data_IF_955105249401
#
_entry.id   IF_955105249401
#
_cell.length_a   1.000
_cell.length_b   1.000
_cell.length_c   1.000
_cell.angle_alpha   90.00
_cell.angle_beta   90.00
_cell.angle_gamma   90.00
#
_symmetry.space_group_name_H-M   'P 1'
#
loop_
_entity.id
_entity.type
_entity.pdbx_description
1 polymer ?
#
# COMPACT_ATOMS: atom_id res chain seq x y z
N UNK A 1 2.15 -47.75 14.78
CA UNK A 1 1.92 -47.75 13.50
C UNK A 1 3.11 -47.55 12.88
N UNK A 2 3.05 -48.62 11.78
CA UNK A 2 4.28 -48.63 10.98
C UNK A 2 4.65 -47.36 9.71
N UNK A 3 6.22 -46.67 9.94
CA UNK A 3 6.03 -45.40 8.61
C UNK A 3 6.98 -45.78 7.86
N UNK A 4 7.10 -45.95 6.48
CA UNK A 4 7.82 -46.71 5.40
C UNK A 4 8.91 -45.01 5.36
N UNK A 5 8.89 -44.05 5.65
CA UNK A 5 9.86 -42.89 6.27
C UNK A 5 10.35 -43.38 6.89
N UNK A 6 11.48 -43.83 7.66
CA UNK A 6 11.71 -44.28 9.03
C UNK A 6 12.71 -42.61 9.25
N UNK A 7 12.69 -42.51 10.48
CA UNK A 7 14.14 -41.48 10.97
C UNK A 7 15.22 -41.39 10.60
N UNK A 8 15.76 -42.46 10.20
CA UNK A 8 17.23 -42.84 9.46
C UNK A 8 17.10 -42.26 7.88
N UNK A 9 16.08 -42.67 7.18
CA UNK A 9 15.67 -42.44 5.66
C UNK A 9 15.60 -41.18 5.84
N UNK A 10 15.01 -40.31 6.67
CA UNK A 10 15.08 -39.01 6.41
C UNK A 10 16.03 -38.10 7.44
N UNK A 11 17.13 -38.65 7.71
CA UNK A 11 17.67 -37.95 8.52
C UNK A 11 18.60 -36.68 7.23
N UNK A 12 19.29 -37.19 6.12
CA UNK A 12 19.63 -36.31 5.29
C UNK A 12 18.69 -35.16 4.63
N UNK A 13 18.30 -35.76 4.67
CA UNK A 13 16.74 -34.44 3.69
C UNK A 13 16.60 -33.72 5.04
N UNK A 14 16.30 -33.99 6.27
CA UNK A 14 15.99 -33.19 6.91
C UNK A 14 17.32 -32.08 7.90
N UNK A 15 18.60 -32.67 7.33
CA UNK A 15 19.60 -31.89 7.66
C UNK A 15 20.00 -31.04 6.40
N UNK A 16 19.91 -31.27 5.36
CA UNK A 16 19.95 -30.12 3.90
C UNK A 16 18.45 -28.82 3.79
N UNK A 17 17.24 -29.86 4.46
CA UNK A 17 16.14 -28.64 4.92
C UNK A 17 16.56 -27.61 5.84
N UNK A 18 17.36 -28.36 6.83
CA UNK A 18 17.81 -27.51 8.20
C UNK A 18 18.72 -26.39 7.83
N UNK A 19 19.59 -26.63 6.96
CA UNK A 19 20.85 -25.72 5.95
C UNK A 19 19.68 -24.68 4.92
N UNK A 20 19.34 -25.12 4.58
CA UNK A 20 18.70 -24.17 3.57
C UNK A 20 17.30 -23.57 4.43
N UNK A 21 16.32 -23.93 5.65
CA UNK A 21 16.00 -22.72 6.51
C UNK A 21 17.15 -21.76 6.93
N UNK A 22 18.10 -22.21 7.47
CA UNK A 22 18.58 -21.12 8.12
C UNK A 22 19.44 -20.42 7.12
N UNK A 23 19.41 -20.21 5.74
CA UNK A 23 19.71 -19.44 5.14
C UNK A 23 19.10 -18.72 4.45
N UNK A 24 17.47 -19.35 3.96
CA UNK A 24 16.36 -18.55 3.87
C UNK A 24 15.96 -17.52 5.15
N UNK A 25 16.09 -17.85 6.22
CA UNK A 25 15.72 -17.09 7.63
C UNK A 25 17.01 -15.94 7.33
N UNK A 26 18.19 -16.14 7.33
CA UNK A 26 19.14 -15.18 7.42
C UNK A 26 19.01 -13.87 6.20
N UNK A 27 18.04 -14.62 4.76
CA UNK A 27 18.34 -13.66 4.03
C UNK A 27 16.51 -12.67 4.12
N UNK A 28 16.00 -13.82 4.80
CA UNK A 28 14.34 -13.04 5.20
C UNK A 28 13.93 -13.33 6.69
N UNK A 29 14.47 -12.30 7.84
CA UNK A 29 14.64 -12.38 9.09
C UNK A 29 13.59 -12.03 9.14
N UNK A 30 12.20 -11.93 8.49
CA UNK A 30 10.58 -11.73 8.83
C UNK A 30 10.53 -10.43 8.86
N UNK A 31 9.05 -9.82 9.12
CA UNK A 31 8.98 -8.57 9.19
C UNK A 31 9.62 -7.70 10.59
N UNK A 32 10.54 -6.55 10.16
CA UNK A 32 10.60 -5.73 10.89
C UNK A 32 9.65 -5.46 11.82
N UNK A 33 10.11 -4.87 13.68
CA UNK A 33 8.99 -4.38 14.71
C UNK A 33 8.31 -2.45 14.09
N UNK A 34 8.65 -2.70 12.79
CA UNK A 34 8.27 -1.11 12.22
C UNK A 34 6.43 -0.89 11.94
N UNK A 35 6.27 0.10 11.67
CA UNK A 35 4.72 0.39 11.19
C UNK A 35 4.32 -0.25 10.17
N UNK A 36 3.45 -1.03 9.74
CA UNK A 36 3.19 -1.23 8.17
C UNK A 36 1.48 -0.83 8.40
N UNK A 37 1.27 -0.33 7.11
CA UNK A 37 0.03 -0.16 6.65
C UNK A 37 -1.03 -1.32 7.18
N UNK A 38 -2.46 -0.89 7.61
CA UNK A 38 -3.18 -2.20 7.57
C UNK A 38 -4.05 -2.17 6.46
N UNK A 39 -3.96 -1.29 5.56
CA UNK A 39 -4.73 -1.30 4.58
C UNK A 39 -4.09 0.00 3.65
N UNK A 40 -4.21 -0.61 2.06
CA UNK A 40 -3.42 0.16 0.67
C UNK A 40 -4.22 0.04 -0.34
N UNK A 41 -4.65 1.33 -0.76
CA UNK A 41 -5.30 2.11 -1.64
C UNK A 41 -4.73 1.98 -2.97
N UNK A 42 -5.18 1.42 -4.01
CA UNK A 42 -4.63 1.93 -5.20
C UNK A 42 -5.52 2.39 -5.94
N UNK A 43 -4.77 3.59 -6.75
CA UNK A 43 -5.59 4.75 -7.54
C UNK A 43 -4.83 5.26 -8.53
N UNK A 44 -5.74 5.32 -9.75
CA UNK A 44 -5.35 5.56 -10.85
C UNK A 44 -4.56 7.22 -10.90
N UNK A 45 -2.87 7.05 -11.55
CA UNK A 45 -2.29 8.42 -11.86
C UNK A 45 -2.85 9.58 -12.23
N UNK A 46 -3.89 9.48 -13.55
CA UNK A 46 -4.42 10.30 -13.89
C UNK A 46 -5.44 10.86 -12.94
N UNK A 47 -6.19 10.86 -11.80
CA UNK A 47 -7.51 10.94 -11.01
C UNK A 47 -6.24 11.53 -9.51
N UNK A 48 -5.15 11.07 -9.32
CA UNK A 48 -4.54 11.44 -8.15
C UNK A 48 -4.42 12.91 -7.60
N UNK A 49 -4.62 13.19 -7.47
CA UNK A 49 -5.11 14.49 -6.02
C UNK A 49 -4.32 14.70 -4.65
N UNK A 50 -3.23 15.75 -4.16
CA UNK A 50 -2.89 16.57 -3.20
C UNK A 50 -3.78 16.31 -1.89
N UNK A 51 -5.22 16.09 -2.33
CA UNK A 51 -6.17 16.06 -0.97
C UNK A 51 -6.90 15.03 -1.11
N UNK A 52 -6.36 13.56 -2.37
CA UNK A 52 -7.22 12.65 -2.36
C UNK A 52 -7.30 11.99 -0.86
N UNK A 53 -6.70 11.87 0.17
CA UNK A 53 -7.08 10.92 1.45
C UNK A 53 -8.08 11.67 2.16
N UNK A 54 -7.87 13.13 2.58
CA UNK A 54 -8.62 13.61 3.46
C UNK A 54 -10.01 13.88 2.74
N UNK A 55 -10.07 13.82 1.29
CA UNK A 55 -11.68 13.86 0.39
C UNK A 55 -12.43 12.45 0.74
N UNK A 56 -11.22 11.09 0.64
CA UNK A 56 -11.65 10.01 1.00
C UNK A 56 -12.27 9.77 2.43
N UNK A 57 -11.62 10.24 3.13
CA UNK A 57 -12.07 10.15 4.81
C UNK A 57 -13.58 10.80 4.91
N UNK A 58 -13.39 12.12 4.46
CA UNK A 58 -14.67 12.96 4.47
C UNK A 58 -15.97 12.15 3.80
N UNK A 59 -16.04 11.38 2.79
CA UNK A 59 -16.81 10.19 2.15
C UNK A 59 -17.09 8.77 3.11
N UNK A 60 -16.09 8.56 3.91
CA UNK A 60 -16.10 7.56 4.65
C UNK A 60 -16.71 8.00 6.05
N UNK A 61 -16.60 8.75 6.42
CA UNK A 61 -17.14 9.26 7.74
C UNK A 61 -18.76 9.60 7.36
N UNK A 62 -18.77 10.26 6.45
CA UNK A 62 -20.44 10.85 6.03
C UNK A 62 -21.30 9.35 6.04
N UNK A 63 -20.49 8.28 4.96
CA UNK A 63 -21.29 6.85 5.02
C UNK A 63 -21.25 5.99 6.14
N UNK A 64 -20.03 5.76 6.90
CA UNK A 64 -20.16 5.70 8.83
C UNK A 64 -21.24 6.36 9.20
N UNK A 65 -21.57 7.34 9.32
CA UNK A 65 -23.06 8.18 10.13
C UNK A 65 -24.06 8.04 9.79
N UNK A 66 -24.38 7.58 8.26
CA UNK A 66 -25.62 7.29 7.76
C UNK A 66 -25.70 6.12 8.31
N UNK A 67 -25.30 5.05 7.47
CA UNK A 67 -25.49 3.25 7.63
C UNK A 67 -25.20 2.66 9.36
N UNK A 68 -24.05 3.52 9.74
CA UNK A 68 -23.70 2.78 11.37
C UNK A 68 -23.51 4.32 12.24
N UNK A 69 -24.50 4.86 12.10
CA UNK A 69 -24.54 5.63 12.92
C UNK A 69 -24.07 5.59 14.59
N UNK A 70 -23.80 4.65 15.18
CA UNK A 70 -23.65 3.92 16.36
C UNK A 70 -22.81 2.61 16.38
N UNK A 71 -22.04 2.68 17.88
CA UNK A 71 -21.84 1.56 18.00
C UNK A 71 -22.51 -0.51 17.83
N UNK A 72 -24.01 0.38 18.48
CA UNK A 72 -24.96 -1.40 18.14
C UNK A 72 -24.83 -1.39 16.52
N UNK A 73 -25.40 -0.66 15.73
CA UNK A 73 -25.31 -0.46 14.25
C UNK A 73 -24.52 -1.35 13.93
N UNK A 74 -23.39 -0.31 14.08
CA UNK A 74 -22.10 -0.86 13.43
C UNK A 74 -21.71 -2.37 13.82
N UNK A 75 -21.95 -3.02 14.95
CA UNK A 75 -21.85 -4.10 15.84
C UNK A 75 -22.90 -5.19 14.74
N UNK A 76 -23.98 -4.78 14.65
CA UNK A 76 -25.41 -5.44 14.03
C UNK A 76 -24.54 -6.09 12.48
N UNK A 77 -24.18 -5.02 12.13
CA UNK A 77 -23.59 -4.81 10.54
C UNK A 77 -22.36 -6.01 10.22
N UNK A 78 -21.37 -5.99 10.95
CA UNK A 78 -20.73 -6.92 11.51
C UNK A 78 -21.42 -7.62 11.56
N UNK A 79 -22.07 -8.63 11.99
CA UNK A 79 -22.99 -9.88 12.41
C UNK A 79 -22.40 -9.82 13.83
N UNK A 80 -22.29 -9.19 14.83
CA UNK A 80 -22.59 -8.94 15.93
C UNK A 80 -23.38 -8.68 16.84
N UNK A 81 -23.88 -9.87 17.48
CA UNK A 81 -25.37 -10.07 18.00
C UNK A 81 -25.12 -9.32 19.58
N UNK A 82 -24.41 -8.95 20.38
CA UNK A 82 -23.91 -8.57 21.29
C UNK A 82 -23.27 -7.39 21.10
N UNK A 83 -23.95 -5.99 21.34
CA UNK A 83 -23.18 -4.46 21.96
C UNK A 83 -23.05 -4.43 22.95
N UNK A 84 -21.11 -4.99 22.96
CA UNK A 84 -20.57 -4.95 24.16
C UNK A 84 -19.72 -3.92 24.20
N UNK A 85 -19.17 -3.44 25.77
CA UNK A 85 -18.17 -2.28 25.95
C UNK A 85 -17.58 -2.28 24.89
N UNK A 86 -17.04 -3.48 23.89
CA UNK A 86 -15.65 -3.23 23.02
C UNK A 86 -16.02 -2.59 21.73
N UNK A 87 -17.46 -2.89 21.43
CA UNK A 87 -18.20 -1.80 19.97
C UNK A 87 -18.05 -0.58 20.30
N UNK A 88 -18.45 -0.22 21.50
CA UNK A 88 -18.48 1.50 21.64
C UNK A 88 -16.72 2.10 21.32
N UNK A 89 -15.94 1.03 22.29
CA UNK A 89 -13.96 1.24 21.95
C UNK A 89 -13.94 0.89 20.51
N UNK A 90 -14.45 0.07 19.46
CA UNK A 90 -14.23 -0.06 18.64
C UNK A 90 -14.35 0.71 17.70
N UNK A 91 -15.87 1.44 17.44
CA UNK A 91 -16.72 2.79 17.02
C UNK A 91 -15.75 4.05 17.57
N UNK A 92 -15.48 4.17 18.69
CA UNK A 92 -14.77 5.58 18.46
C UNK A 92 -13.12 5.39 17.84
N UNK A 93 -12.79 4.46 17.92
CA UNK A 93 -11.11 3.92 16.68
C UNK A 93 -11.60 4.34 15.77
N UNK A 94 -12.35 3.67 15.09
CA UNK A 94 -12.60 3.91 13.92
C UNK A 94 -13.37 5.35 13.56
N UNK A 95 -13.91 5.82 13.96
CA UNK A 95 -14.02 7.41 13.72
C UNK A 95 -12.43 8.34 13.62
N UNK A 96 -12.03 7.93 15.03
CA UNK A 96 -10.80 8.62 15.10
C UNK A 96 -9.53 8.46 14.29
N UNK A 97 -9.80 6.84 13.66
CA UNK A 97 -9.10 6.47 12.25
C UNK A 97 -9.61 7.30 11.26
N UNK A 98 -10.79 7.47 10.88
CA UNK A 98 -11.27 7.83 9.33
C UNK A 98 -10.61 9.76 9.87
N UNK A 99 -10.99 10.25 10.79
CA UNK A 99 -10.66 11.47 11.08
C UNK A 99 -9.73 12.02 10.54
N UNK A 100 -8.12 11.08 10.98
CA UNK A 100 -6.62 11.49 11.51
C UNK A 100 -6.44 11.01 10.62
N UNK A 101 -6.49 9.31 9.82
CA UNK A 101 -5.53 8.52 8.77
C UNK A 101 -6.53 7.52 7.90
N UNK A 102 -7.67 8.06 6.96
CA UNK A 102 -8.42 7.55 6.50
C UNK A 102 -8.33 6.95 5.57
N UNK A 103 -6.91 7.06 4.53
CA UNK A 103 -5.77 6.15 4.09
C UNK A 103 -4.35 6.15 4.94
N UNK A 104 -4.32 4.67 4.75
CA UNK A 104 -3.10 4.51 5.53
C UNK A 104 -1.94 4.51 4.67
N UNK A 105 -2.41 3.92 3.48
CA UNK A 105 -1.43 3.61 2.45
C UNK A 105 -2.13 4.42 1.11
N UNK A 106 -1.39 4.87 -0.35
CA UNK A 106 -2.08 5.08 -1.48
C UNK A 106 -0.77 4.79 -2.14
N UNK A 107 -1.45 4.26 -3.07
CA UNK A 107 -0.41 3.60 -4.27
C UNK A 107 -0.79 4.30 -5.75
N UNK A 108 -0.03 5.54 -6.27
CA UNK A 108 -0.41 6.38 -7.36
C UNK A 108 -0.23 5.31 -8.37
N UNK A 109 -1.10 4.53 -9.26
CA UNK A 109 -1.26 3.65 -10.08
C UNK A 109 -0.96 4.17 -11.60
N UNK A 110 0.10 3.87 -11.99
CA UNK A 110 0.59 3.66 -13.72
C UNK A 110 0.30 2.34 -14.09
N UNK A 111 0.25 1.28 -13.64
CA UNK A 111 -0.80 0.21 -14.31
C UNK A 111 -2.05 -0.10 -14.42
N UNK A 112 -2.63 -0.81 -14.39
CA UNK A 112 -4.27 -0.73 -14.77
C UNK A 112 -5.22 0.04 -14.31
N UNK A 113 -4.85 1.23 -12.99
CA UNK A 113 -5.34 1.83 -12.50
C UNK A 113 -5.08 3.49 -13.58
N UNK A 114 -4.46 2.99 -14.37
CA UNK A 114 -4.12 4.32 -15.13
C UNK A 114 -4.22 3.82 -16.66
N UNK A 115 -3.91 2.42 -17.10
CA UNK A 115 -4.63 1.73 -18.19
C UNK A 115 -3.36 1.91 -18.86
N UNK A 116 -3.45 1.33 -20.71
CA UNK A 116 -2.66 1.46 -21.22
C UNK A 116 -2.81 3.24 -22.06
N UNK A 117 -2.02 4.03 -22.15
CA UNK A 117 -1.91 5.43 -22.67
C UNK A 117 -0.65 5.37 -23.22
N UNK A 118 -0.26 6.36 -24.47
CA UNK A 118 0.74 6.96 -25.64
C UNK A 118 1.52 7.02 -23.85
N UNK A 119 3.12 6.97 -24.64
CA UNK A 119 4.18 7.56 -23.66
C UNK A 119 4.25 8.76 -23.25
N UNK A 120 3.78 10.26 -24.07
CA UNK A 120 3.66 11.38 -23.78
C UNK A 120 2.70 11.60 -22.68
N UNK A 121 1.53 10.96 -22.71
CA UNK A 121 0.70 10.73 -21.75
C UNK A 121 1.15 10.29 -20.02
N UNK A 122 1.91 9.11 -20.05
CA UNK A 122 1.97 8.62 -19.11
C UNK A 122 3.27 9.66 -18.50
N UNK A 123 4.91 10.29 -19.14
CA UNK A 123 5.12 10.96 -18.93
C UNK A 123 4.90 12.61 -18.50
N UNK A 124 3.61 13.09 -18.78
CA UNK A 124 2.86 14.04 -18.19
C UNK A 124 2.34 14.27 -16.89
N UNK A 125 1.34 12.69 -16.82
CA UNK A 125 1.00 12.28 -15.88
C UNK A 125 2.19 11.80 -14.42
N UNK A 126 3.11 11.39 -14.85
CA UNK A 126 3.87 11.20 -14.07
C UNK A 126 4.73 12.72 -13.16
N UNK A 127 4.83 13.31 -13.96
CA UNK A 127 5.62 14.86 -13.85
C UNK A 127 4.18 15.39 -13.25
N UNK A 128 3.15 15.15 -13.37
CA UNK A 128 1.69 16.14 -12.32
C UNK A 128 1.88 15.57 -11.37
N UNK A 129 1.76 13.73 -11.08
CA UNK A 129 1.08 13.09 -9.93
C UNK A 129 2.18 13.39 -9.43
N UNK A 130 3.42 13.92 -9.56
CA UNK A 130 4.75 14.40 -9.07
C UNK A 130 4.63 15.26 -8.17
N UNK A 131 4.13 16.45 -9.09
CA UNK A 131 3.54 17.70 -8.01
C UNK A 131 2.70 18.12 -7.25
N UNK A 132 1.50 16.65 -7.55
CA UNK A 132 0.01 16.77 -6.54
C UNK A 132 0.85 15.96 -5.27
N UNK A 133 2.14 15.32 -5.21
CA UNK A 133 2.37 14.61 -4.28
C UNK A 133 3.61 15.83 -3.34
N UNK A 134 4.07 17.12 -4.01
CA UNK A 134 4.78 17.86 -3.55
C UNK A 134 4.04 18.61 -2.57
N UNK A 135 2.82 18.96 -3.38
CA UNK A 135 1.94 19.94 -3.02
C UNK A 135 1.44 19.19 -1.58
N UNK A 136 0.95 17.84 -1.01
CA UNK A 136 0.63 17.19 -0.52
C UNK A 136 1.38 17.17 0.81
N UNK A 137 3.04 16.86 0.18
CA UNK A 137 3.93 17.23 1.64
C UNK A 137 3.63 18.84 1.69
N UNK A 138 3.88 19.24 1.05
CA UNK A 138 3.94 21.06 1.74
C UNK A 138 2.44 21.19 2.58
N UNK A 139 0.83 20.44 2.03
CA UNK A 139 -0.08 20.88 2.64
C UNK A 139 -0.50 20.24 3.88
N UNK A 140 0.72 18.91 4.46
CA UNK A 140 0.24 17.92 5.18
C UNK A 140 -0.79 16.92 5.09
N UNK A 141 -1.62 16.83 3.67
CA UNK A 141 -2.18 15.85 3.30
C UNK A 141 -2.34 14.71 2.80
N UNK A 142 -0.82 14.32 2.68
CA UNK A 142 -0.47 13.00 2.06
C UNK A 142 -1.26 11.52 3.15
N UNK A 143 -1.42 10.46 2.95
CA UNK A 143 -0.86 9.45 3.94
C UNK A 143 0.20 9.26 4.61
N UNK A 144 0.47 8.52 5.72
CA UNK A 144 1.41 7.71 6.88
C UNK A 144 2.75 7.10 5.68
N UNK A 145 1.95 6.48 4.63
CA UNK A 145 2.02 5.70 3.40
C UNK A 145 2.17 6.17 2.24
N UNK A 146 2.98 6.64 1.45
CA UNK A 146 2.66 6.76 -0.18
C UNK A 146 3.36 6.09 -1.30
N UNK A 147 3.48 5.51 -2.54
CA UNK A 147 4.17 5.77 -3.12
C UNK A 147 3.70 5.55 -4.85
N UNK A 148 4.13 5.04 -5.65
CA UNK A 148 3.96 4.67 -6.81
C UNK A 148 3.85 3.35 -7.22
N UNK A 149 3.03 2.80 -7.83
CA UNK A 149 3.06 1.01 -9.12
C UNK A 149 3.55 1.99 -10.37
N UNK A 150 4.13 1.29 -10.88
CA UNK A 150 5.07 1.53 -12.07
C UNK A 150 3.97 0.21 -13.11
N UNK A 151 4.49 0.20 -14.34
CA UNK A 151 4.06 -0.99 -15.32
C UNK A 151 5.15 -2.03 -14.83
N UNK A 152 5.03 -3.25 -15.03
CA UNK A 152 5.47 -4.26 -15.31
C UNK A 152 7.03 -4.52 -16.02
N UNK A 153 8.16 -5.25 -15.08
CA UNK A 153 9.21 -5.38 -15.75
C UNK A 153 9.50 -6.42 -16.91
N UNK A 154 8.27 -6.20 -17.63
CA UNK A 154 8.41 -7.64 -18.78
C UNK A 154 9.23 -6.68 -20.12
N UNK A 155 9.67 -7.95 -20.76
CA UNK A 155 10.23 -7.30 -22.27
C UNK A 155 10.02 -5.95 -22.65
N UNK A 156 8.98 -6.22 -23.05
CA UNK A 156 8.09 -4.86 -23.31
C UNK A 156 7.74 -3.49 -23.04
N UNK A 157 7.91 -3.11 -21.75
CA UNK A 157 7.31 -2.32 -20.48
C UNK A 157 8.41 -1.96 -19.84
N UNK A 158 9.53 -2.58 -19.45
CA UNK A 158 10.74 -2.25 -18.22
C UNK A 158 11.04 -1.10 -18.80
N UNK A 159 11.68 -0.43 -20.14
CA UNK A 159 11.76 0.53 -20.48
C UNK A 159 11.04 1.59 -20.22
N UNK A 160 9.61 1.76 -20.60
CA UNK A 160 8.57 2.64 -19.83
C UNK A 160 8.39 2.80 -18.55
N UNK A 161 8.38 1.74 -18.08
CA UNK A 161 8.66 1.36 -16.79
C UNK A 161 9.40 2.33 -15.26
N UNK A 162 10.73 2.31 -16.21
CA UNK A 162 11.99 2.91 -15.76
C UNK A 162 11.89 4.32 -15.73
N UNK A 163 11.25 4.50 -17.48
CA UNK A 163 10.99 6.08 -17.45
C UNK A 163 10.16 6.60 -16.29
N UNK A 164 9.18 5.97 -16.65
CA UNK A 164 8.29 6.97 -15.59
C UNK A 164 7.91 6.77 -14.28
N UNK A 165 9.60 6.09 -13.48
CA UNK A 165 9.81 6.09 -12.10
C UNK A 165 10.66 7.26 -12.47
N UNK A 166 11.64 7.32 -13.14
CA UNK A 166 12.61 8.82 -13.31
C UNK A 166 12.13 9.75 -13.66
N UNK A 167 11.25 10.04 -14.00
CA UNK A 167 10.41 11.64 -14.34
C UNK A 167 9.72 11.66 -13.28
N UNK A 168 8.79 11.03 -12.56
CA UNK A 168 7.84 10.83 -11.17
C UNK A 168 9.20 11.19 -9.75
N UNK A 169 10.25 10.31 -10.09
CA UNK A 169 11.58 11.15 -8.83
C UNK A 169 11.93 12.06 -8.85
N UNK A 170 12.04 12.30 -10.31
CA UNK A 170 12.91 13.77 -10.64
C UNK A 170 12.39 15.17 -10.68
N UNK A 171 10.62 14.85 -10.69
CA UNK A 171 10.10 15.98 -10.41
C UNK A 171 9.85 16.33 -9.00
N UNK A 172 9.52 14.98 -8.36
CA UNK A 172 9.27 15.08 -7.15
C UNK A 172 10.44 15.94 -6.25
N UNK A 173 11.23 14.84 -6.19
CA UNK A 173 12.55 15.61 -5.79
C UNK A 173 13.20 17.35 -6.38
N UNK A 174 13.00 17.57 -7.42
CA UNK A 174 13.11 18.62 -7.63
C UNK A 174 12.13 19.90 -6.91
N UNK A 175 10.82 19.64 -6.56
CA UNK A 175 9.89 20.53 -6.44
C UNK A 175 10.21 20.66 -4.83
N UNK A 176 10.91 19.85 -3.79
CA UNK A 176 10.94 19.14 -2.51
C UNK A 176 12.02 19.40 -1.73
N UNK A 177 12.66 19.93 -2.72
CA UNK A 177 14.65 20.19 -2.44
C UNK A 177 15.15 18.93 -1.90
N UNK A 178 14.43 17.79 -2.72
CA UNK A 178 15.60 16.66 -2.76
C UNK A 178 15.02 15.70 -1.70
N UNK A 179 13.75 16.19 -1.22
CA UNK A 179 13.02 14.97 -0.41
C UNK A 179 12.28 13.92 -0.89
N UNK A 180 12.29 12.97 -0.46
CA UNK A 180 10.84 12.08 -0.65
C UNK A 180 9.69 11.93 0.89
N UNK A 181 8.58 11.79 0.25
CA UNK A 181 8.17 11.46 1.53
C UNK A 181 7.81 10.68 2.27
N UNK A 182 7.78 10.78 3.92
CA UNK A 182 8.51 9.27 4.89
C UNK A 182 7.54 7.89 4.33
N UNK A 183 8.34 6.45 4.28
CA UNK A 183 7.49 5.78 3.85
C UNK A 183 7.57 5.41 2.23
N UNK A 184 8.31 6.27 1.57
CA UNK A 184 7.84 6.32 0.33
C UNK A 184 8.07 4.88 -0.55
N UNK A 185 7.30 4.18 -1.09
CA UNK A 185 7.32 2.80 -1.74
C UNK A 185 7.51 2.34 -2.97
N UNK A 186 7.95 2.20 -3.83
CA UNK A 186 7.83 1.89 -5.05
C UNK A 186 7.42 0.38 -5.76
N UNK A 187 6.48 0.17 -5.36
CA UNK A 187 5.72 -1.34 -6.25
C UNK A 187 6.17 -1.79 -7.64
N UNK A 188 6.62 -2.71 -7.86
CA UNK A 188 7.18 -3.41 -9.09
C UNK A 188 6.39 -4.75 -9.14
N UNK A 189 5.60 -4.35 -10.13
CA UNK A 189 4.48 -5.38 -10.56
C UNK A 189 4.99 -6.67 -11.57
N UNK A 190 4.93 -7.85 -11.53
CA UNK A 190 5.75 -9.05 -12.49
C UNK A 190 6.87 -8.72 -12.91
N UNK A 191 7.76 -8.87 -11.96
CA UNK A 191 8.81 -9.26 -12.09
C UNK A 191 9.77 -10.40 -13.14
N UNK A 192 9.96 -10.51 -14.29
CA UNK A 192 10.17 -11.81 -15.06
C UNK A 192 11.83 -11.29 -14.84
N UNK A 193 12.33 -13.14 -14.50
CA UNK A 193 14.12 -12.92 -13.81
C UNK A 193 14.53 -13.21 -15.52
#
# INVERSE_FOLDING_TARGET
MRRSLDDARTASIRTGLAAANADFARAYPGSGGERQPVHTVYGGAQIFKSDSAPKMGSIALRNLSTFAPDAGTLASALGEQSATDLFDVVYDRVVAKLEREPVEDFRIDFEDGFGNRPDDEEDREAVRAAGEVAKGMDAGTLPPFIGIRIKPFTADLHSRAIRTLDLFVTSLVGETSGRLPENFAVTLPKVSV
#
